data_IF_811389667154
#
_entry.id   IF_811389667154
#
_cell.length_a   1.000
_cell.length_b   1.000
_cell.length_c   1.000
_cell.angle_alpha   90.00
_cell.angle_beta   90.00
_cell.angle_gamma   90.00
#
_symmetry.space_group_name_H-M   'P 1'
#
loop_
_entity.id
_entity.type
_entity.pdbx_description
1 polymer ?
#
# COMPACT_ATOMS: atom_id res chain seq x y z
N UNK A 1 -13.61 8.54 10.35
CA UNK A 1 -13.14 9.23 8.52
C UNK A 1 -12.69 7.70 8.09
N UNK A 2 -13.42 7.46 6.50
CA UNK A 2 -12.45 6.56 5.95
C UNK A 2 -11.34 7.21 5.69
N UNK A 3 -10.25 6.13 5.28
CA UNK A 3 -9.17 6.57 5.22
C UNK A 3 -8.94 7.09 3.62
N UNK A 4 -9.56 6.12 2.78
CA UNK A 4 -9.59 6.43 1.67
C UNK A 4 -10.52 7.38 1.11
N UNK A 5 -10.39 8.40 -0.18
CA UNK A 5 -11.32 9.42 -0.25
C UNK A 5 -12.32 8.60 -0.65
N UNK A 6 -12.15 7.56 -1.70
CA UNK A 6 -13.78 6.80 -2.39
C UNK A 6 -13.67 5.55 -1.75
N UNK A 7 -14.27 4.39 -1.06
CA UNK A 7 -14.09 2.96 -0.91
C UNK A 7 -15.82 2.52 -1.32
N UNK A 8 -15.97 1.99 -2.60
CA UNK A 8 -17.39 1.79 -3.01
C UNK A 8 -17.22 0.61 -3.28
N UNK A 9 -17.95 -0.69 -2.73
CA UNK A 9 -17.99 -2.11 -3.22
C UNK A 9 -19.54 -2.37 -3.34
N UNK A 10 -19.58 -2.81 -5.21
CA UNK A 10 -21.03 -3.07 -5.67
C UNK A 10 -20.75 -4.77 -5.51
N UNK A 11 -21.51 -5.33 -5.33
CA UNK A 11 -22.10 -6.83 -5.47
C UNK A 11 -23.46 -7.08 -5.68
N UNK A 12 -23.49 -7.74 -7.32
CA UNK A 12 -24.61 -8.13 -7.97
C UNK A 12 -25.40 -8.69 -7.33
N UNK A 13 -26.92 -8.44 -6.98
CA UNK A 13 -28.15 -8.65 -6.75
C UNK A 13 -28.28 -7.76 -5.46
N UNK A 14 -27.88 -6.85 -5.07
CA UNK A 14 -27.91 -5.96 -3.91
C UNK A 14 -27.81 -6.86 -2.83
N UNK A 15 -26.45 -7.38 -2.03
CA UNK A 15 -26.44 -8.53 -1.34
C UNK A 15 -25.63 -7.01 -0.49
N UNK A 16 -26.50 -6.53 0.48
CA UNK A 16 -25.65 -5.50 1.26
C UNK A 16 -24.75 -6.04 2.66
N UNK A 17 -25.23 -7.36 2.68
CA UNK A 17 -24.14 -8.19 3.73
C UNK A 17 -22.92 -8.67 3.01
N UNK A 18 -22.90 -9.17 1.83
CA UNK A 18 -21.64 -9.65 1.13
C UNK A 18 -21.36 -8.26 0.44
N UNK A 19 -21.39 -7.02 0.51
CA UNK A 19 -20.70 -5.59 0.22
C UNK A 19 -19.66 -5.52 1.44
N UNK A 20 -20.54 -5.49 2.69
CA UNK A 20 -20.36 -5.45 4.16
C UNK A 20 -19.16 -5.78 4.53
N UNK A 21 -19.09 -7.66 4.11
CA UNK A 21 -18.27 -8.10 4.27
C UNK A 21 -17.01 -8.36 3.60
N UNK A 22 -17.01 -8.23 2.46
CA UNK A 22 -16.01 -7.74 1.44
C UNK A 22 -15.17 -6.41 2.00
N UNK A 23 -16.04 -5.58 2.39
CA UNK A 23 -15.29 -4.39 2.67
C UNK A 23 -14.60 -4.77 4.39
N UNK A 24 -14.73 -5.20 5.11
CA UNK A 24 -14.15 -5.68 6.47
C UNK A 24 -13.22 -6.52 6.19
N UNK A 25 -12.91 -7.75 5.00
CA UNK A 25 -11.62 -8.27 4.90
C UNK A 25 -10.98 -7.53 4.14
N UNK A 26 -11.31 -7.12 3.01
CA UNK A 26 -10.27 -5.68 2.29
C UNK A 26 -9.72 -4.70 3.18
N UNK A 27 -10.41 -3.77 4.04
CA UNK A 27 -9.81 -3.04 5.01
C UNK A 27 -8.88 -3.93 6.15
N UNK A 28 -9.11 -4.91 6.65
CA UNK A 28 -8.34 -5.46 7.29
C UNK A 28 -6.96 -6.41 6.57
N UNK A 29 -6.66 -6.72 5.24
CA UNK A 29 -5.79 -7.23 4.59
C UNK A 29 -4.83 -5.70 4.32
N UNK A 30 -5.66 -4.68 3.74
CA UNK A 30 -4.99 -3.48 3.01
C UNK A 30 -4.21 -2.84 5.05
N UNK A 31 -4.82 -2.84 6.05
CA UNK A 31 -4.39 -2.13 6.96
C UNK A 31 -3.28 -3.07 7.34
N UNK A 32 -3.04 -4.45 7.24
CA UNK A 32 -2.45 -5.40 7.90
C UNK A 32 -0.81 -5.12 7.02
N UNK A 33 -1.14 -4.57 5.64
CA UNK A 33 0.26 -4.46 4.80
C UNK A 33 0.24 -3.10 4.52
N UNK A 34 0.02 -2.37 5.58
CA UNK A 34 0.20 -0.61 6.27
C UNK A 34 -0.31 -0.05 4.10
N UNK A 35 -1.14 -0.30 3.11
CA UNK A 35 -1.08 -0.22 2.21
C UNK A 35 -2.45 1.19 2.10
N UNK A 36 -3.41 1.33 2.77
CA UNK A 36 -4.44 1.94 2.91
C UNK A 36 -4.31 3.25 2.38
N UNK A 37 -2.55 4.13 3.55
CA UNK A 37 -2.63 5.27 3.36
C UNK A 37 -2.22 5.57 1.78
N UNK A 38 -1.63 4.64 0.45
CA UNK A 38 -1.10 4.60 -0.80
C UNK A 38 -2.46 4.84 -1.39
N UNK A 39 -3.68 4.21 -1.27
CA UNK A 39 -4.51 4.40 -1.66
C UNK A 39 -5.51 5.65 -1.62
N UNK A 40 -5.82 5.91 -2.58
CA UNK A 40 -7.05 6.94 -3.25
C UNK A 40 -8.04 6.92 -2.90
N UNK A 41 -8.43 5.99 -3.68
CA UNK A 41 -10.04 5.30 -4.57
C UNK A 41 -9.68 3.71 -4.89
N UNK A 42 -10.63 3.42 -4.27
CA UNK A 42 -10.84 1.78 -4.33
C UNK A 42 -12.34 1.57 -4.92
N UNK A 43 -12.46 0.27 -5.84
CA UNK A 43 -13.94 0.30 -6.32
C UNK A 43 -13.99 -1.48 -6.62
N UNK A 44 -14.52 -1.92 -5.93
CA UNK A 44 -14.66 -3.57 -5.92
C UNK A 44 -16.18 -3.91 -6.69
N UNK A 45 -15.91 -4.64 -8.02
CA UNK A 45 -16.80 -5.14 -8.25
C UNK A 45 -17.04 -6.71 -8.20
N UNK A 46 -18.52 -6.72 -7.86
CA UNK A 46 -18.64 -8.59 -7.63
C UNK A 46 -19.80 -9.40 -8.09
N UNK A 47 -19.89 -9.91 -9.65
CA UNK A 47 -20.93 -10.44 -9.59
C UNK A 47 -20.84 -12.33 -9.28
N UNK A 48 -21.75 -12.34 -8.70
CA UNK A 48 -22.59 -14.15 -8.14
C UNK A 48 -22.72 -15.04 -9.34
N UNK A 49 -22.94 -13.98 -10.29
CA UNK A 49 -23.81 -14.85 -11.49
C UNK A 49 -23.19 -15.10 -12.37
N UNK A 50 -21.99 -14.15 -12.77
CA UNK A 50 -20.73 -14.43 -13.20
C UNK A 50 -19.87 -13.98 -12.32
N UNK A 51 -19.41 -15.77 -11.90
CA UNK A 51 -18.32 -15.47 -10.90
C UNK A 51 -17.07 -14.53 -11.33
N UNK A 52 -17.15 -13.90 -10.92
CA UNK A 52 -16.26 -12.51 -11.20
C UNK A 52 -15.87 -11.53 -9.90
N UNK A 53 -14.82 -11.20 -9.76
CA UNK A 53 -14.68 -10.36 -8.48
C UNK A 53 -13.39 -9.39 -9.25
N UNK A 54 -13.83 -8.34 -9.40
CA UNK A 54 -12.41 -7.06 -10.06
C UNK A 54 -12.44 -5.84 -9.08
N UNK A 55 -10.81 -5.66 -8.71
CA UNK A 55 -10.95 -4.22 -8.03
C UNK A 55 -9.96 -3.59 -9.30
N UNK A 56 -10.50 -1.89 -8.84
CA UNK A 56 -9.58 -1.02 -9.24
C UNK A 56 -9.45 0.05 -8.59
N UNK A 57 -8.13 0.24 -8.73
CA UNK A 57 -7.79 1.68 -7.46
C UNK A 57 -6.76 2.40 -7.67
N UNK A 58 -7.01 3.37 -7.48
CA UNK A 58 -6.10 5.05 -7.56
C UNK A 58 -5.31 5.29 -6.16
N UNK A 59 -4.21 4.90 -7.18
CA UNK A 59 -2.95 5.31 -6.21
C UNK A 59 -3.55 7.10 -5.59
N UNK A 60 -2.72 7.07 -3.98
CA UNK A 60 -1.96 8.83 -4.44
C UNK A 60 -0.64 9.05 -5.02
N UNK A 61 -0.74 10.45 -5.09
CA UNK A 61 0.15 10.78 -6.04
C UNK A 61 1.57 10.45 -5.18
N UNK A 62 2.60 9.54 -6.08
CA UNK A 62 3.68 8.33 -5.85
C UNK A 62 3.17 7.86 -4.31
N UNK A 63 4.00 6.58 -4.32
CA UNK A 63 4.40 5.63 -3.30
C UNK A 63 5.19 6.92 -2.32
N UNK A 64 4.75 7.26 -0.54
CA UNK A 64 5.77 7.94 -0.30
C UNK A 64 7.16 7.01 0.00
N UNK A 65 8.39 7.72 -0.32
CA UNK A 65 9.16 6.80 0.55
C UNK A 65 9.27 6.65 1.61
N UNK A 66 9.96 5.59 2.24
CA UNK A 66 10.67 5.01 3.39
C UNK A 66 11.49 6.28 4.23
N UNK A 67 11.36 7.23 5.27
CA UNK A 67 11.28 8.10 5.86
C UNK A 67 12.11 7.86 7.06
N UNK A 68 13.21 8.27 7.62
CA UNK A 68 13.62 7.91 8.91
C UNK A 68 12.69 7.93 10.14
N UNK A 69 11.70 9.10 10.22
CA UNK A 69 10.05 9.36 10.81
C UNK A 69 9.38 7.93 10.82
N UNK A 70 9.55 7.33 9.65
CA UNK A 70 8.81 5.90 9.58
C UNK A 70 9.58 4.84 10.28
N UNK A 71 10.88 4.98 9.98
CA UNK A 71 11.42 3.82 10.88
C UNK A 71 12.03 4.03 11.88
N UNK A 72 11.80 5.24 12.77
CA UNK A 72 12.04 5.22 14.62
C UNK A 72 11.64 6.28 14.48
N UNK A 73 12.09 6.99 16.29
CA UNK A 73 11.59 8.03 16.90
C UNK A 73 12.18 8.47 16.99
N UNK A 74 12.68 10.27 16.25
CA UNK A 74 13.49 11.23 15.89
C UNK A 74 13.38 12.10 17.25
N UNK A 75 14.19 12.14 18.14
CA UNK A 75 14.79 13.06 18.97
C UNK A 75 15.49 14.23 18.72
N UNK A 76 15.18 15.51 19.35
CA UNK A 76 16.51 16.70 19.52
C UNK A 76 17.56 15.85 20.70
N UNK A 77 18.47 15.98 20.14
CA UNK A 77 19.48 16.11 21.94
C UNK A 77 20.59 16.91 21.57
N UNK A 78 21.22 17.02 23.02
CA UNK A 78 22.49 17.83 23.18
C UNK A 78 23.12 17.41 21.72
N UNK A 79 23.27 18.67 20.68
CA UNK A 79 24.52 18.74 19.53
C UNK A 79 24.30 18.05 18.76
N UNK A 80 22.73 17.54 18.10
CA UNK A 80 22.58 16.73 17.47
C UNK A 80 21.02 15.98 17.65
N UNK A 81 20.72 14.77 16.57
CA UNK A 81 19.45 14.35 16.96
C UNK A 81 19.94 12.72 17.46
N UNK A 82 19.40 12.00 17.92
CA UNK A 82 18.60 10.55 18.52
C UNK A 82 17.58 10.34 17.93
N UNK A 83 17.91 8.56 16.92
CA UNK A 83 16.83 8.01 16.28
C UNK A 83 16.67 6.62 17.29
N UNK A 84 15.48 6.33 17.80
CA UNK A 84 15.55 5.40 18.39
C UNK A 84 14.79 4.34 17.23
N UNK A 85 15.00 3.02 16.84
CA UNK A 85 15.22 2.36 16.02
C UNK A 85 14.00 1.68 15.81
N UNK A 86 12.50 1.64 15.58
CA UNK A 86 11.32 0.79 15.74
C UNK A 86 11.68 -0.55 14.64
N UNK A 87 11.86 -0.15 13.41
CA UNK A 87 12.21 -0.89 12.36
C UNK A 87 13.61 -1.25 11.61
N UNK A 88 13.73 -2.60 12.64
CA UNK A 88 15.15 -3.14 12.21
C UNK A 88 15.07 -3.86 10.82
N UNK A 89 14.46 -3.93 9.80
CA UNK A 89 13.88 -4.38 8.92
C UNK A 89 15.54 -3.52 7.68
N UNK A 90 14.81 -1.97 7.72
CA UNK A 90 15.87 -0.74 7.33
C UNK A 90 16.68 -0.14 7.77
N UNK A 91 17.24 -1.00 8.87
CA UNK A 91 18.44 -0.10 9.90
C UNK A 91 19.42 -0.26 8.63
N UNK A 92 19.85 -1.25 7.89
CA UNK A 92 21.15 -1.15 6.99
C UNK A 92 20.69 0.41 5.97
N UNK A 93 19.84 0.52 5.09
CA UNK A 93 19.45 1.58 4.21
C UNK A 93 19.20 2.60 4.95
N UNK A 94 18.98 2.65 6.10
CA UNK A 94 18.50 4.19 7.46
C UNK A 94 20.37 4.20 7.26
N UNK A 95 21.23 3.49 8.16
CA UNK A 95 22.44 3.70 8.25
C UNK A 95 23.23 4.32 6.62
N UNK A 96 23.09 3.44 5.74
CA UNK A 96 23.40 4.02 3.97
C UNK A 96 22.58 5.55 3.95
N UNK A 97 21.59 5.66 4.08
CA UNK A 97 20.89 7.13 3.49
C UNK A 97 21.66 8.27 4.72
N UNK A 98 21.92 7.99 6.22
CA UNK A 98 22.83 8.55 7.16
C UNK A 98 24.09 8.92 6.82
N UNK A 99 24.86 8.15 6.36
CA UNK A 99 26.61 7.95 6.30
C UNK A 99 26.50 9.22 4.93
N UNK A 100 25.34 8.61 3.72
CA UNK A 100 25.51 9.43 2.38
C UNK A 100 24.89 10.73 2.61
N UNK A 101 24.55 11.55 3.62
CA UNK A 101 23.99 12.56 4.00
C UNK A 101 24.40 13.28 5.32
N UNK A 102 25.31 12.87 5.95
CA UNK A 102 25.94 13.27 7.13
C UNK A 102 27.32 13.12 7.41
N UNK A 103 27.86 11.83 6.65
CA UNK A 103 29.24 11.37 7.06
C UNK A 103 29.38 10.36 7.73
N UNK A 104 30.45 9.23 7.53
CA UNK A 104 30.44 8.39 8.50
C UNK A 104 31.29 8.76 10.19
N UNK A 105 31.55 9.68 9.81
CA UNK A 105 32.05 10.56 11.43
C UNK A 105 31.05 11.21 12.19
N UNK A 106 30.04 11.47 11.68
CA UNK A 106 28.77 12.24 12.23
C UNK A 106 27.98 11.29 12.92
N UNK A 107 27.98 10.06 12.50
CA UNK A 107 26.91 8.86 12.66
C UNK A 107 27.43 8.18 13.80
N UNK A 108 26.72 8.43 14.65
CA UNK A 108 27.25 6.95 16.20
C UNK A 108 26.04 5.58 16.38
N UNK A 109 26.22 4.30 16.39
CA UNK A 109 25.35 3.55 16.82
C UNK A 109 25.82 3.01 18.30
N UNK A 110 25.88 3.67 19.44
CA UNK A 110 25.92 2.98 20.70
C UNK A 110 25.24 1.42 20.94
N UNK A 111 24.58 1.36 20.12
CA UNK A 111 23.36 0.17 20.64
C UNK A 111 22.38 0.00 19.29
N UNK A 112 22.07 -1.61 19.29
CA UNK A 112 21.83 -1.65 18.14
C UNK A 112 20.39 -0.83 17.59
N UNK A 113 19.36 -0.64 18.27
CA UNK A 113 18.33 -0.06 18.18
C UNK A 113 18.95 2.09 18.36
N UNK A 114 20.04 2.30 18.63
CA UNK A 114 19.83 3.79 18.84
C UNK A 114 21.13 4.27 17.93
N UNK A 115 20.65 5.71 16.92
CA UNK A 115 21.48 6.61 16.09
C UNK A 115 22.01 7.91 16.60
N UNK A 116 23.03 7.64 16.86
CA UNK A 116 23.29 9.88 17.28
C UNK A 116 23.80 10.27 16.19
N UNK A 117 23.19 11.08 15.68
CA UNK A 117 23.48 11.96 14.45
C UNK A 117 24.19 13.73 14.86
N UNK A 118 25.66 13.96 14.70
CA UNK A 118 25.70 15.45 14.72
C UNK A 118 25.52 15.92 14.05
N UNK A 119 24.24 16.88 14.06
CA UNK A 119 23.77 17.54 13.28
C UNK A 119 22.86 18.73 13.68
N UNK A 120 22.75 19.69 12.93
CA UNK A 120 21.79 21.02 13.29
C UNK A 120 20.17 20.71 12.46
N UNK A 121 20.01 19.78 11.47
CA UNK A 121 19.13 19.54 10.43
C UNK A 121 18.73 18.56 10.85
N UNK A 122 17.32 18.23 11.24
CA UNK A 122 16.39 17.33 11.79
C UNK A 122 16.95 15.94 10.47
N UNK A 123 16.87 14.91 10.60
CA UNK A 123 16.98 13.67 9.43
C UNK A 123 15.55 12.99 9.18
N UNK A 124 14.72 13.61 9.94
CA UNK A 124 13.12 12.83 9.99
C UNK A 124 12.65 12.91 8.63
N UNK A 125 12.66 13.63 8.17
CA UNK A 125 12.07 13.57 6.29
C UNK A 125 13.38 12.52 5.56
N UNK A 126 14.22 12.42 5.64
CA UNK A 126 14.97 12.22 4.95
C UNK A 126 15.08 10.34 4.41
N UNK A 127 14.98 10.80 2.95
CA UNK A 127 14.68 9.29 2.42
C UNK A 127 15.51 7.83 3.00
N UNK A 128 14.94 6.64 3.11
CA UNK A 128 15.94 5.40 3.84
C UNK A 128 15.92 4.76 2.81
N UNK A 129 14.48 4.18 1.89
CA UNK A 129 14.60 3.70 0.78
C UNK A 129 13.22 4.18 -0.07
N UNK A 130 13.06 3.80 -1.38
CA UNK A 130 12.28 3.74 -2.36
C UNK A 130 11.42 2.48 -2.16
N UNK A 131 10.08 2.85 -1.85
CA UNK A 131 9.37 1.82 -1.52
C UNK A 131 8.42 1.29 -2.57
N UNK A 132 9.15 1.67 -3.86
CA UNK A 132 8.12 1.50 -5.41
C UNK A 132 7.91 -0.33 -5.21
N UNK A 133 8.97 -0.97 -4.96
CA UNK A 133 9.02 -2.55 -5.52
C UNK A 133 8.37 -3.11 -4.59
N UNK A 134 8.60 -2.46 -3.01
CA UNK A 134 7.84 -3.04 -1.93
C UNK A 134 5.90 -3.09 -2.00
N UNK A 135 5.91 -1.71 -2.31
CA UNK A 135 4.46 -1.33 -2.72
C UNK A 135 4.24 -2.63 -3.64
N UNK A 136 4.57 -2.40 -4.85
CA UNK A 136 3.94 -3.41 -5.56
C UNK A 136 3.37 -4.62 -5.42
N UNK A 137 4.92 -5.34 -4.59
CA UNK A 137 4.59 -6.77 -4.03
C UNK A 137 3.77 -6.76 -3.14
N UNK A 138 3.46 -5.96 -1.92
CA UNK A 138 2.46 -6.55 -1.16
C UNK A 138 1.09 -5.83 -1.77
N UNK A 139 1.01 -4.80 -2.63
CA UNK A 139 -0.27 -4.97 -3.43
C UNK A 139 -1.21 -6.04 -4.07
N UNK A 140 0.21 -6.94 -4.23
CA UNK A 140 -0.32 -8.02 -5.24
C UNK A 140 -0.48 -8.97 -4.29
N UNK A 141 -0.01 -8.77 -3.21
CA UNK A 141 0.07 -10.06 -2.14
C UNK A 141 -1.12 -9.70 -1.85
N UNK A 142 -2.12 -8.32 -1.17
CA UNK A 142 -2.90 -8.19 -0.58
C UNK A 142 -4.29 -8.57 -1.93
N UNK A 143 -4.10 -7.87 -3.39
CA UNK A 143 -4.83 -8.25 -4.39
C UNK A 143 -5.58 -10.01 -4.30
N UNK A 144 -4.29 -10.56 -4.03
CA UNK A 144 -4.07 -12.20 -4.03
C UNK A 144 -5.22 -13.07 -2.93
N UNK A 145 -4.86 -12.45 -1.70
CA UNK A 145 -5.72 -12.54 -0.67
C UNK A 145 -6.84 -12.46 -0.20
N UNK A 146 -7.39 -11.18 -1.27
CA UNK A 146 -9.08 -10.74 -0.71
C UNK A 146 -10.00 -11.43 -2.30
N UNK A 147 -9.21 -12.69 -2.48
CA UNK A 147 -9.69 -13.67 -3.96
C UNK A 147 -10.62 -14.17 -3.46
N UNK A 148 -11.96 -14.23 -3.83
CA UNK A 148 -12.38 -15.57 -3.21
C UNK A 148 -12.17 -16.91 -3.85
N UNK A 149 -12.47 -18.31 -2.85
CA UNK A 149 -12.04 -19.12 -3.17
C UNK A 149 -12.59 -19.95 -4.45
N UNK A 150 -11.80 -20.48 -4.96
CA UNK A 150 -12.24 -20.97 -6.42
C UNK A 150 -11.77 -20.25 -7.88
N UNK A 151 -11.52 -18.76 -7.59
CA UNK A 151 -11.13 -18.00 -8.88
C UNK A 151 -9.70 -18.05 -8.84
N UNK A 152 -9.12 -18.62 -9.88
CA UNK A 152 -7.99 -19.06 -10.41
C UNK A 152 -7.38 -18.16 -11.38
N UNK A 153 -8.24 -17.85 -12.26
CA UNK A 153 -7.85 -17.26 -13.27
C UNK A 153 -7.90 -15.68 -13.13
N UNK A 154 -6.60 -15.19 -13.17
CA UNK A 154 -6.41 -13.59 -12.56
C UNK A 154 -6.02 -12.82 -13.72
N UNK A 155 -6.33 -11.77 -13.88
CA UNK A 155 -5.39 -10.55 -14.51
C UNK A 155 -5.63 -9.52 -13.80
N UNK A 156 -4.01 -8.71 -14.38
CA UNK A 156 -3.80 -7.78 -13.41
C UNK A 156 -3.09 -6.82 -14.13
N UNK A 157 -3.31 -5.21 -14.22
CA UNK A 157 -2.84 -4.20 -14.82
C UNK A 157 -2.34 -2.96 -13.85
N UNK A 158 -0.78 -2.73 -13.99
CA UNK A 158 -0.51 -2.05 -13.02
C UNK A 158 -0.08 -0.90 -13.95
N UNK A 159 -0.33 0.19 -13.34
CA UNK A 159 0.22 1.63 -13.88
C UNK A 159 1.20 2.62 -12.33
N UNK A 160 1.14 3.44 -12.91
CA UNK A 160 2.49 4.32 -11.57
C UNK A 160 0.90 4.78 -10.53
N UNK A 161 0.11 4.98 -11.56
CA UNK A 161 -0.98 5.74 -10.18
C UNK A 161 -2.63 5.22 -10.66
N UNK A 162 -2.87 3.85 -10.54
CA UNK A 162 -3.64 3.31 -10.68
C UNK A 162 -3.58 1.61 -10.98
N UNK A 163 -4.36 0.76 -10.47
CA UNK A 163 -3.81 -0.95 -10.73
C UNK A 163 -5.41 -1.21 -11.03
N UNK A 164 -5.49 -2.46 -11.88
CA UNK A 164 -6.86 -2.79 -12.00
C UNK A 164 -6.27 -4.88 -12.09
N UNK A 165 -7.54 -5.44 -11.48
CA UNK A 165 -7.18 -6.43 -10.74
C UNK A 165 -8.26 -7.30 -11.10
N UNK A 166 -8.82 -8.66 -11.86
CA UNK A 166 -9.73 -9.35 -11.83
C UNK A 166 -9.39 -10.60 -11.58
N UNK A 167 -10.12 -11.65 -10.85
CA UNK A 167 -10.30 -12.65 -10.48
C UNK A 167 -11.37 -13.74 -10.99
N UNK A 168 -11.50 -14.90 -11.72
CA UNK A 168 -12.85 -15.08 -11.97
C UNK A 168 -12.57 -17.10 -11.90
N UNK A 169 -13.89 -17.38 -11.62
CA UNK A 169 -13.77 -19.39 -11.95
C UNK A 169 -13.17 -19.66 -13.01
N UNK A 170 -13.94 -19.06 -14.20
CA UNK A 170 -14.12 -19.35 -15.53
C UNK A 170 -12.46 -18.14 -16.10
N UNK A 171 -12.90 -18.78 -17.79
CA UNK A 171 -11.71 -17.99 -18.69
C UNK A 171 -12.18 -16.33 -18.30
N UNK A 172 -11.41 -15.70 -18.29
CA UNK A 172 -11.22 -14.30 -18.89
C UNK A 172 -11.00 -14.09 -20.04
N UNK A 173 -12.21 -13.49 -20.60
CA UNK A 173 -12.20 -13.33 -21.83
C UNK A 173 -12.30 -11.38 -22.45
N UNK A 174 -11.62 -10.83 -23.23
CA UNK A 174 -11.81 -9.70 -23.17
C UNK A 174 -13.35 -9.02 -23.27
N UNK A 175 -14.21 -9.27 -23.93
CA UNK A 175 -15.22 -8.78 -23.40
C UNK A 175 -16.03 -9.34 -22.15
N UNK A 176 -15.71 -9.58 -21.61
CA UNK A 176 -15.67 -9.76 -19.63
C UNK A 176 -14.86 -8.62 -19.42
N UNK A 177 -13.92 -8.15 -19.73
CA UNK A 177 -12.85 -7.41 -19.20
C UNK A 177 -13.17 -6.03 -19.55
N UNK A 178 -13.89 -5.42 -20.96
CA UNK A 178 -14.37 -4.78 -20.87
C UNK A 178 -16.34 -4.14 -20.04
N UNK A 179 -16.90 -5.09 -19.87
CA UNK A 179 -18.13 -5.50 -19.26
C UNK A 179 -17.75 -4.52 -17.67
N UNK A 180 -16.52 -5.23 -17.22
CA UNK A 180 -15.95 -4.56 -15.64
C UNK A 180 -15.56 -3.53 -15.97
N UNK A 181 -14.78 -3.05 -16.77
CA UNK A 181 -14.57 -1.53 -16.97
C UNK A 181 -15.61 -1.04 -17.13
N UNK A 182 -16.42 -1.10 -17.83
CA UNK A 182 -17.53 -0.11 -17.55
C UNK A 182 -18.38 -0.11 -16.66
N UNK A 183 -18.31 -1.34 -16.22
CA UNK A 183 -19.49 -1.13 -14.56
C UNK A 183 -18.19 -0.13 -13.33
N UNK A 184 -17.84 -0.54 -13.58
CA UNK A 184 -16.30 0.64 -12.66
C UNK A 184 -16.22 1.90 -13.03
N UNK A 185 -16.48 2.38 -14.13
CA UNK A 185 -17.14 3.53 -15.06
C UNK A 185 -18.14 4.05 -14.25
N UNK A 186 -18.93 3.16 -14.31
CA UNK A 186 -20.00 3.29 -13.65
C UNK A 186 -20.28 4.00 -11.93
N UNK A 187 -19.85 3.08 -11.59
CA UNK A 187 -19.48 3.96 -9.80
C UNK A 187 -18.24 4.59 -9.57
N UNK A 188 -17.39 5.19 -10.37
CA UNK A 188 -16.86 5.96 -10.48
C UNK A 188 -17.13 7.66 -10.66
N UNK A 189 -18.45 7.50 -10.79
CA UNK A 189 -19.59 8.29 -11.87
C UNK A 189 -20.78 8.57 -11.08
N UNK A 190 -21.18 7.44 -10.24
CA UNK A 190 -22.17 7.43 -8.68
C UNK A 190 -21.90 8.60 -7.83
#
# INVERSE_FOLDING_TARGET
MDPMEVFKIEVTGGEEYGAKKYREIIMDILQDLGLIRSIGRLYVYVDISVPVFAVYGLLRSGIPPLTIKDVGDVMKVGGGYQIKINDEEHMADLLKALWKRYGRERVEQPARDIVIIASDSSPADLMVTDMEAEFLQDLTDALVRVVPEGFRNRRNIMTKDSFFFVAAEESIKPELISEIEEKIREMENA
#
